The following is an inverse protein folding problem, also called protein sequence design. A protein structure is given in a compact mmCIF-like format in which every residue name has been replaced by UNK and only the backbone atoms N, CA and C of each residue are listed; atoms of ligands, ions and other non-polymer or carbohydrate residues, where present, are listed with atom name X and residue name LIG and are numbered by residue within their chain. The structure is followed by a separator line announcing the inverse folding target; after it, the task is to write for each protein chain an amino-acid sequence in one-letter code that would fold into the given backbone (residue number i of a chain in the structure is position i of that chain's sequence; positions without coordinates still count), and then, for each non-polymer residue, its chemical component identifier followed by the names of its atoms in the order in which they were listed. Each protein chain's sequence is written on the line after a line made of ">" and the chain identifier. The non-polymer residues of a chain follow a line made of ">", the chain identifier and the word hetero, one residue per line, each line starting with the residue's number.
data_IF_326223689471
#
_entry.id   IF_326223689471
#
_cell.length_a   1.000
_cell.length_b   1.000
_cell.length_c   1.000
_cell.angle_alpha   90.00
_cell.angle_beta   90.00
_cell.angle_gamma   90.00
#
_symmetry.space_group_name_H-M   'P 1'
#
loop_
_entity.id
_entity.type
_entity.pdbx_description
1 polymer ?
#
# COMPACT_ATOMS: atom_id res chain seq x y z
N UNK A 1 -5.22 -23.51 6.27
CA UNK A 1 -5.59 -21.96 5.91
C UNK A 1 -5.97 -21.61 4.58
N UNK A 2 -6.57 -20.70 3.74
CA UNK A 2 -6.76 -20.70 2.36
C UNK A 2 -5.91 -20.25 1.87
N UNK A 3 -5.36 -20.97 0.90
CA UNK A 3 -4.03 -20.69 0.18
C UNK A 3 -4.19 -18.37 -0.11
N UNK A 4 -3.33 -18.15 0.12
CA UNK A 4 -2.99 -16.81 -0.12
C UNK A 4 -3.12 -16.23 -1.56
N UNK A 5 -3.61 -15.86 -2.19
CA UNK A 5 -3.95 -15.68 -3.62
C UNK A 5 -2.86 -15.31 -4.34
N UNK A 6 -1.95 -14.19 -3.55
CA UNK A 6 -0.88 -13.60 -3.45
C UNK A 6 0.79 -14.31 -3.51
N UNK A 7 0.29 -15.54 -2.42
CA UNK A 7 1.74 -16.81 -2.52
C UNK A 7 1.25 -17.41 -3.59
N UNK A 8 0.40 -18.17 -3.99
CA UNK A 8 0.11 -18.35 -5.29
C UNK A 8 0.35 -18.23 -6.48
N UNK A 9 -0.18 -17.13 -6.68
CA UNK A 9 -0.22 -16.00 -8.09
C UNK A 9 0.82 -15.38 -8.43
N UNK A 10 2.18 -15.18 -7.24
CA UNK A 10 2.61 -14.30 -7.06
C UNK A 10 3.61 -13.47 -8.62
N UNK A 11 3.72 -14.38 -9.92
CA UNK A 11 4.29 -13.69 -10.95
C UNK A 11 3.16 -13.41 -11.32
N UNK A 12 2.12 -13.98 -12.07
CA UNK A 12 0.84 -13.17 -12.07
C UNK A 12 0.61 -11.65 -11.56
N UNK A 13 0.81 -12.04 -10.65
CA UNK A 13 0.72 -10.23 -9.61
C UNK A 13 1.36 -9.60 -10.76
N UNK A 14 2.44 -9.59 -10.25
CA UNK A 14 4.43 -9.32 -10.80
C UNK A 14 3.65 -8.31 -12.21
N UNK A 15 3.77 -9.91 -13.26
CA UNK A 15 3.35 -9.54 -14.62
C UNK A 15 2.50 -8.56 -14.93
N UNK A 16 1.51 -8.49 -14.37
CA UNK A 16 0.75 -7.07 -14.52
C UNK A 16 1.24 -5.42 -14.54
N UNK A 17 1.93 -5.65 -13.98
CA UNK A 17 2.56 -3.84 -13.98
C UNK A 17 3.32 -3.98 -15.27
N UNK A 18 4.24 -5.02 -15.52
CA UNK A 18 4.68 -5.09 -17.00
C UNK A 18 3.42 -4.95 -17.80
N UNK A 19 2.71 -5.76 -18.16
CA UNK A 19 1.63 -5.73 -18.82
C UNK A 19 0.57 -4.25 -19.13
N UNK A 20 0.49 -3.70 -17.85
CA UNK A 20 -0.08 -2.20 -17.73
C UNK A 20 0.75 -1.08 -17.47
N UNK A 21 2.06 -1.24 -17.94
CA UNK A 21 2.77 0.19 -17.87
C UNK A 21 2.48 1.56 -17.44
N UNK A 22 1.81 2.05 -18.38
CA UNK A 22 1.15 3.07 -18.59
C UNK A 22 0.24 3.52 -17.30
N UNK A 23 -0.44 2.80 -16.84
CA UNK A 23 -0.67 3.15 -15.41
C UNK A 23 -0.15 3.14 -14.48
N UNK A 24 0.69 1.56 -14.41
CA UNK A 24 1.50 1.72 -13.27
C UNK A 24 2.24 2.99 -13.78
N UNK A 25 3.20 3.44 -14.41
CA UNK A 25 3.93 4.90 -13.93
C UNK A 25 3.32 5.53 -13.81
N UNK A 26 1.83 5.92 -13.98
CA UNK A 26 0.73 6.92 -13.94
C UNK A 26 0.56 7.15 -11.92
N UNK A 27 0.30 5.66 -11.56
CA UNK A 27 0.29 5.96 -10.22
C UNK A 27 1.32 5.88 -9.06
N UNK A 28 2.16 5.43 -9.93
CA UNK A 28 3.63 5.50 -9.44
C UNK A 28 4.28 6.93 -9.06
N UNK A 29 4.12 7.57 -10.21
CA UNK A 29 4.05 9.11 -9.91
C UNK A 29 3.26 9.89 -9.17
N UNK A 30 2.50 9.96 -9.31
CA UNK A 30 1.80 10.24 -8.63
C UNK A 30 1.93 10.25 -7.02
N UNK A 31 2.63 9.09 -6.62
CA UNK A 31 2.99 8.33 -5.26
C UNK A 31 4.04 9.67 -4.55
N UNK A 32 4.90 9.31 -5.93
CA UNK A 32 6.37 9.89 -5.78
C UNK A 32 6.31 11.59 -5.66
N UNK A 33 5.29 12.46 -6.07
CA UNK A 33 5.12 13.71 -5.80
C UNK A 33 4.36 14.02 -4.65
N UNK A 34 4.12 13.25 -3.76
CA UNK A 34 3.15 13.68 -2.44
C UNK A 34 4.39 12.21 -1.13
N UNK A 35 4.99 11.59 -1.49
CA UNK A 35 6.05 10.62 -0.64
C UNK A 35 7.25 11.94 -0.46
N UNK A 36 7.97 12.40 0.86
CA UNK A 36 8.81 12.71 1.52
C UNK A 36 10.17 11.91 0.70
N UNK A 37 11.15 12.51 0.65
CA UNK A 37 12.28 11.89 0.09
C UNK A 37 12.87 10.77 1.15
N UNK A 38 12.61 9.71 0.69
CA UNK A 38 13.04 8.43 1.96
C UNK A 38 14.25 8.45 2.19
N UNK A 39 14.33 8.64 3.15
CA UNK A 39 15.11 7.73 4.35
C UNK A 39 15.44 6.39 4.68
N UNK A 40 16.67 5.86 5.62
CA UNK A 40 16.96 4.85 6.03
C UNK A 40 15.60 4.39 6.44
N UNK A 41 14.72 5.21 7.43
CA UNK A 41 13.52 4.75 8.05
C UNK A 41 11.81 4.55 7.12
N UNK A 42 12.12 4.98 5.99
CA UNK A 42 11.11 4.82 5.53
C UNK A 42 11.08 3.46 5.34
N UNK A 43 9.62 3.26 4.89
CA UNK A 43 8.93 1.47 5.23
C UNK A 43 7.60 1.16 3.74
N UNK A 44 7.73 0.78 2.88
CA UNK A 44 6.10 0.17 2.49
C UNK A 44 5.62 -1.13 3.15
N UNK A 45 4.59 -1.04 3.88
CA UNK A 45 3.47 -2.06 4.41
C UNK A 45 2.75 -3.04 3.50
N UNK A 46 3.18 -3.82 3.57
CA UNK A 46 2.41 -5.03 2.58
C UNK A 46 3.07 -4.72 0.91
N UNK A 47 4.65 -4.54 0.96
CA UNK A 47 5.37 -4.33 0.02
C UNK A 47 4.77 -5.13 -1.63
N UNK A 48 4.54 -6.40 -1.46
CA UNK A 48 4.49 -7.14 -2.03
C UNK A 48 5.98 -7.41 -2.65
N UNK A 49 5.95 -7.42 -4.30
CA UNK A 49 7.20 -8.00 -5.52
C UNK A 49 8.23 -6.69 -4.97
N UNK A 50 7.59 -5.61 -4.24
CA UNK A 50 8.76 -3.93 -4.41
C UNK A 50 8.22 -3.24 -5.60
N UNK A 51 7.69 -3.45 -6.42
CA UNK A 51 7.56 -2.55 -7.56
C UNK A 51 6.90 -0.98 -7.13
N UNK A 52 6.65 -1.10 -5.78
CA UNK A 52 6.78 0.53 -5.48
C UNK A 52 7.90 1.26 -5.18
N UNK A 53 7.88 0.09 -3.71
CA UNK A 53 9.35 0.45 -2.99
C UNK A 53 10.18 1.21 -4.02
N UNK A 54 10.75 0.18 -4.68
CA UNK A 54 12.21 -0.06 -5.40
C UNK A 54 12.21 1.03 -6.41
N UNK A 55 11.96 1.98 -7.07
CA UNK A 55 11.73 3.38 -7.89
C UNK A 55 11.58 4.03 -6.79
N UNK A 56 11.13 3.95 -5.59
CA UNK A 56 10.68 5.64 -4.76
C UNK A 56 11.91 5.43 -4.07
N UNK A 57 13.05 4.29 -3.78
CA UNK A 57 14.09 4.22 -3.05
C UNK A 57 13.77 4.33 -1.65
N UNK A 58 12.72 3.45 -1.38
CA UNK A 58 12.33 2.51 -0.41
C UNK A 58 13.28 1.77 -0.09
N UNK A 59 13.93 1.45 0.94
CA UNK A 59 14.75 0.20 0.83
C UNK A 59 14.23 -0.88 1.96
N UNK A 60 13.35 -0.70 2.67
CA UNK A 60 12.55 -1.46 3.41
C UNK A 60 11.23 -2.24 3.52
N UNK A 61 10.68 -2.82 3.61
CA UNK A 61 9.09 -3.07 3.37
C UNK A 61 9.01 -4.41 4.39
N UNK A 62 7.54 -4.76 4.34
CA UNK A 62 6.52 -5.94 5.08
C UNK A 62 5.91 -6.57 4.48
N UNK A 63 6.00 -7.94 4.36
CA UNK A 63 5.22 -8.88 3.55
C UNK A 63 4.86 -9.72 3.93
N UNK A 64 3.56 -10.11 3.77
CA UNK A 64 3.34 -12.11 4.60
C UNK A 64 3.85 -13.01 3.47
N UNK A 65 3.65 -12.63 2.22
CA UNK A 65 3.79 -13.60 1.07
C UNK A 65 5.54 -14.13 0.57
N UNK A 66 6.13 -15.02 0.84
CA UNK A 66 7.11 -15.63 0.77
C UNK A 66 6.96 -15.58 -0.79
N UNK A 67 6.92 -15.87 -1.75
CA UNK A 67 6.62 -15.52 -3.50
C UNK A 67 6.97 -14.07 -3.34
N UNK A 68 5.80 -13.23 -2.90
CA UNK A 68 6.38 -11.45 -2.85
C UNK A 68 7.74 -11.19 -2.49
N UNK A 69 8.03 -11.53 -1.42
CA UNK A 69 8.81 -11.33 -0.43
C UNK A 69 10.83 -11.60 -1.52
N UNK A 70 10.69 -12.89 -1.69
CA UNK A 70 11.66 -13.41 -2.92
C UNK A 70 11.93 -12.22 -4.00
N UNK A 71 10.70 -11.93 -4.42
CA UNK A 71 10.74 -11.14 -5.97
C UNK A 71 11.11 -9.29 -5.20
N UNK A 72 10.71 -9.02 -4.16
CA UNK A 72 10.93 -7.61 -3.62
C UNK A 72 12.73 -7.77 -3.25
N UNK A 73 13.14 -8.54 -2.98
CA UNK A 73 14.74 -8.81 -2.15
C UNK A 73 15.54 -8.96 -3.40
N UNK A 74 14.98 -9.50 -4.23
CA UNK A 74 15.78 -9.50 -5.89
C UNK A 74 15.73 -8.16 -6.37
N UNK A 75 14.52 -7.25 -6.13
CA UNK A 75 14.59 -5.50 -6.71
C UNK A 75 15.53 -4.73 -5.32
N UNK A 76 16.28 -5.46 -4.49
CA UNK A 76 17.05 -4.75 -3.25
C UNK A 76 16.12 -4.41 -2.16
N UNK A 77 15.27 -4.72 -1.87
CA UNK A 77 14.22 -4.87 -0.49
C UNK A 77 14.85 -5.15 0.17
N UNK A 78 15.23 -5.29 1.62
CA UNK A 78 15.26 -5.53 3.05
C UNK A 78 13.57 -6.63 3.28
N UNK A 79 13.09 -7.10 3.35
CA UNK A 79 11.37 -7.43 3.91
C UNK A 79 11.70 -8.14 4.94
N UNK A 80 10.95 -7.91 6.04
CA UNK A 80 10.59 -8.21 7.39
C UNK A 80 9.67 -9.16 6.54
N UNK A 81 9.42 -10.61 7.34
CA UNK A 81 8.07 -11.34 7.29
C UNK A 81 7.18 -10.56 8.31
N UNK A 82 5.90 -10.37 8.05
CA UNK A 82 4.78 -9.91 8.64
C UNK A 82 3.46 -9.67 8.23
N UNK A 83 2.70 -8.94 9.20
CA UNK A 83 1.30 -8.55 8.41
C UNK A 83 1.12 -7.42 8.79
N UNK A 84 0.06 -6.04 8.56
CA UNK A 84 -0.34 -4.93 8.85
C UNK A 84 -0.72 -4.77 10.11
N UNK A 85 -1.48 -6.24 11.06
CA UNK A 85 -2.25 -5.91 11.95
C UNK A 85 -1.53 -5.86 13.23
N UNK A 86 -0.32 -6.65 13.03
CA UNK A 86 0.68 -6.74 13.76
C UNK A 86 2.56 -6.44 13.26
N UNK A 87 2.80 -5.30 13.39
CA UNK A 87 4.21 -5.01 12.60
C UNK A 87 5.06 -5.20 13.70
N UNK A 88 6.18 -6.26 12.95
CA UNK A 88 7.30 -6.69 13.92
C UNK A 88 8.11 -5.29 13.61
N UNK A 89 8.16 -4.29 14.18
CA UNK A 89 8.74 -2.82 13.71
C UNK A 89 8.66 -1.87 15.42
N UNK A 90 9.66 -1.20 15.54
CA UNK A 90 9.66 -0.77 16.85
C UNK A 90 8.93 0.23 17.07
N UNK A 91 8.03 1.06 18.14
CA UNK A 91 7.68 2.09 18.06
C UNK A 91 8.34 3.43 17.43
N UNK A 92 8.14 4.76 16.70
CA UNK A 92 7.99 5.61 16.60
C UNK A 92 9.62 5.46 16.05
N UNK A 93 9.77 4.38 15.18
CA UNK A 93 11.13 4.26 13.98
C UNK A 93 11.19 4.41 13.07
N UNK A 94 10.24 4.77 12.39
CA UNK A 94 9.87 5.15 10.87
C UNK A 94 9.54 6.36 10.65
N UNK A 95 10.50 6.77 9.85
CA UNK A 95 9.79 8.42 9.45
C UNK A 95 8.73 8.58 8.02
N UNK A 96 8.70 7.47 7.18
CA UNK A 96 7.53 7.51 6.63
C UNK A 96 7.33 6.25 6.65
N UNK A 97 5.87 5.62 6.12
CA UNK A 97 5.69 4.58 5.42
C UNK A 97 4.54 5.05 4.12
N UNK A 98 4.94 4.41 3.44
CA UNK A 98 3.64 3.70 2.18
C UNK A 98 2.70 2.50 2.28
N UNK A 99 1.80 2.85 1.90
CA UNK A 99 1.11 1.70 1.84
C UNK A 99 0.18 1.28 0.42
N UNK A 100 0.30 0.91 -0.57
CA UNK A 100 -0.41 0.73 -1.53
C UNK A 100 -1.44 -0.75 -2.14
N UNK A 101 -2.47 -0.25 -2.28
CA UNK A 101 -3.49 -1.11 -2.15
C UNK A 101 -4.25 -1.63 -1.48
N UNK A 102 -3.08 -1.82 -0.33
CA UNK A 102 -3.03 -2.55 0.76
C UNK A 102 -4.66 -2.85 2.00
N UNK A 103 -5.07 -1.66 1.63
CA UNK A 103 -5.94 -1.40 2.89
C UNK A 103 -7.18 -2.58 2.03
N UNK A 104 -7.55 -2.68 1.07
CA UNK A 104 -8.38 -3.26 -0.09
C UNK A 104 -8.43 -4.64 0.79
N UNK A 105 -7.84 -5.20 1.13
CA UNK A 105 -7.81 -6.47 1.82
C UNK A 105 -7.55 -7.24 2.94
N UNK A 106 -7.06 -5.47 4.19
CA UNK A 106 -7.41 -5.62 5.59
C UNK A 106 -8.72 -6.32 5.72
N UNK A 107 -9.04 -6.79 7.00
CA UNK A 107 -10.39 -7.11 7.55
C UNK A 107 -10.95 -6.02 8.17
N UNK A 108 -10.08 -5.23 9.26
CA UNK A 108 -10.43 -4.63 9.71
C UNK A 108 -9.32 -3.10 9.22
N UNK A 109 -9.79 -2.11 9.19
CA UNK A 109 -8.22 -0.84 8.33
C UNK A 109 -8.14 -0.17 9.99
N UNK A 110 -8.88 -0.25 11.10
CA UNK A 110 -8.51 0.92 12.22
C UNK A 110 -7.58 -0.02 13.10
N UNK A 111 -7.36 -0.90 13.71
CA UNK A 111 -6.29 -1.49 14.36
C UNK A 111 -5.12 -1.65 13.34
N UNK A 112 -5.27 -1.63 12.35
CA UNK A 112 -3.77 -1.72 11.21
C UNK A 112 -3.47 -0.35 11.42
N UNK A 113 -3.87 0.64 11.03
CA UNK A 113 -4.25 2.20 11.28
C UNK A 113 -3.13 2.47 12.38
N UNK A 114 -3.71 2.00 13.46
CA UNK A 114 -3.16 2.20 14.79
C UNK A 114 -1.70 1.43 15.10
N UNK A 115 -1.23 0.18 14.20
CA UNK A 115 0.19 -0.09 13.87
C UNK A 115 0.65 0.65 13.60
N UNK A 116 0.22 1.52 12.00
CA UNK A 116 1.47 2.13 11.36
C UNK A 116 1.48 3.56 12.20
N UNK A 117 0.54 4.14 12.47
CA UNK A 117 0.42 5.30 13.91
C UNK A 117 1.53 4.65 15.11
N UNK A 118 1.72 3.92 15.59
CA UNK A 118 2.68 3.07 16.41
C UNK A 118 4.25 2.83 16.18
N UNK A 119 4.24 2.79 14.90
CA UNK A 119 5.69 2.68 14.54
C UNK A 119 6.36 4.16 13.85
N UNK A 120 5.27 4.87 13.16
CA UNK A 120 5.78 5.75 12.73
C UNK A 120 6.44 7.20 13.26
N UNK A 121 7.17 7.45 13.32
CA UNK A 121 7.62 9.05 14.67
C UNK A 121 6.86 9.99 14.32
N UNK A 122 6.50 10.54 15.87
CA UNK A 122 5.68 11.83 15.92
C UNK A 122 6.39 12.79 14.38
N UNK A 123 4.64 13.37 13.74
CA UNK A 123 4.69 13.84 12.82
C UNK A 123 5.37 13.52 11.52
N UNK A 124 5.64 11.85 11.72
CA UNK A 124 5.74 11.23 10.45
C UNK A 124 4.95 11.58 9.55
N UNK A 125 5.00 10.77 8.63
CA UNK A 125 3.92 10.44 7.45
C UNK A 125 3.43 9.45 6.60
N UNK A 126 2.05 9.34 6.42
CA UNK A 126 1.71 7.96 6.05
C UNK A 126 1.15 8.39 4.69
N UNK A 127 1.86 7.55 3.69
CA UNK A 127 1.03 7.82 2.41
C UNK A 127 -0.21 6.62 2.12
N UNK A 128 -0.81 6.66 1.70
CA UNK A 128 -2.02 5.88 1.71
C UNK A 128 -1.97 5.65 0.09
N UNK A 129 -2.15 4.91 -0.53
CA UNK A 129 -2.80 4.68 -2.30
C UNK A 129 -4.07 3.94 -2.13
N UNK A 130 -4.47 3.62 -2.93
CA UNK A 130 -5.63 2.65 -3.36
C UNK A 130 -6.94 3.12 -4.30
N UNK A 131 -7.79 2.02 -4.38
CA UNK A 131 -8.50 1.87 -5.86
C UNK A 131 -9.73 2.14 -5.50
N UNK A 132 -10.37 3.88 -5.35
CA UNK A 132 -11.49 4.68 -5.34
C UNK A 132 -12.45 3.46 -5.89
N UNK A 133 -13.59 3.69 -4.84
CA UNK A 133 -14.77 3.03 -5.12
C UNK A 133 -15.83 3.50 -5.58
N UNK A 134 -16.52 2.95 -6.83
CA UNK A 134 -16.64 3.74 -8.10
C UNK A 134 -16.07 4.57 -8.89
N UNK A 135 -14.91 4.40 -8.84
CA UNK A 135 -13.64 5.07 -9.42
C UNK A 135 -13.71 4.46 -11.01
N UNK A 136 -13.07 4.84 -11.99
CA UNK A 136 -12.86 4.56 -13.01
C UNK A 136 -12.01 3.00 -13.58
N UNK A 137 -11.61 2.66 -12.33
CA UNK A 137 -10.37 1.77 -12.18
C UNK A 137 -11.43 0.66 -11.90
N UNK A 138 -12.01 0.69 -10.58
CA UNK A 138 -13.38 0.03 -9.67
C UNK A 138 -14.20 -0.76 -11.07
N UNK A 139 -14.77 0.62 -11.95
CA UNK A 139 -15.88 0.06 -12.47
C UNK A 139 -15.30 -0.85 -13.95
N UNK A 140 -14.00 -0.81 -14.44
CA UNK A 140 -13.69 -1.67 -15.58
C UNK A 140 -13.27 -2.65 -14.80
N UNK A 141 -12.82 -3.06 -13.92
CA UNK A 141 -12.49 -4.44 -13.14
C UNK A 141 -13.84 -5.03 -12.94
N UNK A 142 -14.99 -4.34 -12.48
CA UNK A 142 -16.35 -5.15 -12.82
C UNK A 142 -16.71 -5.66 -14.22
N UNK A 143 -16.29 -5.00 -15.16
CA UNK A 143 -16.67 -5.16 -16.00
C UNK A 143 -15.74 -6.33 -17.14
N UNK A 144 -14.70 -6.91 -17.06
CA UNK A 144 -13.60 -7.14 -17.77
C UNK A 144 -12.79 -8.54 -17.03
N UNK A 145 -13.02 -8.59 -15.84
CA UNK A 145 -13.09 -9.89 -15.04
C UNK A 145 -11.37 -9.85 -14.68
N UNK A 146 -10.39 -8.84 -15.27
CA UNK A 146 -8.95 -9.12 -14.72
C UNK A 146 -7.79 -9.41 -14.04
N UNK A 147 -7.93 -8.61 -12.96
CA UNK A 147 -6.87 -8.75 -11.40
C UNK A 147 -8.27 -9.33 -10.77
N UNK A 148 -9.54 -10.00 -11.16
CA UNK A 148 -10.62 -10.55 -10.20
C UNK A 148 -9.97 -11.51 -9.57
N UNK A 149 -9.24 -12.18 -9.66
CA UNK A 149 -8.61 -13.36 -8.78
C UNK A 149 -8.64 -12.68 -7.42
N UNK A 150 -7.67 -11.69 -7.89
CA UNK A 150 -7.01 -10.84 -6.34
C UNK A 150 -8.10 -10.06 -5.99
N UNK A 151 -8.88 -9.11 -6.55
CA UNK A 151 -9.53 -8.40 -5.91
C UNK A 151 -11.23 -9.39 -6.02
N UNK A 152 -11.38 -10.41 -6.17
CA UNK A 152 -12.56 -11.31 -5.71
C UNK A 152 -13.36 -11.10 -4.35
N UNK A 153 -12.00 -10.99 -3.23
CA UNK A 153 -11.98 -10.49 -1.63
C UNK A 153 -11.70 -8.98 -1.74
N UNK A 154 -11.48 -8.20 -2.56
CA UNK A 154 -10.76 -6.53 -2.52
C UNK A 154 -12.40 -5.91 -1.42
N UNK A 155 -12.30 -5.33 -0.99
CA UNK A 155 -13.07 -3.87 -0.04
C UNK A 155 -12.71 -2.84 -0.76
N UNK A 156 -13.48 -2.48 -1.11
CA UNK A 156 -13.54 -0.95 -1.99
C UNK A 156 -13.53 0.51 -1.03
N UNK A 157 -12.91 1.34 -0.67
CA UNK A 157 -13.17 2.63 -0.05
C UNK A 157 -13.52 3.56 -0.60
N UNK A 158 -14.36 4.96 -0.45
CA UNK A 158 -14.09 6.06 -0.67
C UNK A 158 -12.99 7.31 -0.16
N UNK A 159 -12.67 8.03 -0.66
CA UNK A 159 -11.70 9.19 -0.28
C UNK A 159 -12.52 8.93 1.33
N UNK A 160 -13.49 10.17 1.20
CA UNK A 160 -13.66 10.26 2.53
C UNK A 160 -14.47 9.46 4.00
N UNK A 161 -13.76 7.89 3.10
CA UNK A 161 -14.33 6.66 4.12
C UNK A 161 -12.90 6.83 4.68
N UNK A 162 -11.82 6.43 4.17
CA UNK A 162 -10.37 6.52 4.28
C UNK A 162 -10.18 7.77 5.28
N UNK A 163 -10.21 8.68 4.85
CA UNK A 163 -9.88 9.98 5.93
C UNK A 163 -10.89 9.70 7.43
N UNK A 164 -12.55 9.24 7.23
CA UNK A 164 -12.39 9.36 8.50
C UNK A 164 -12.15 7.92 9.41
N UNK A 165 -11.44 7.07 8.57
CA UNK A 165 -10.88 6.41 9.60
C UNK A 165 -9.38 6.86 10.23
N UNK A 166 -8.54 7.34 9.10
CA UNK A 166 -7.28 7.95 9.64
C UNK A 166 -7.88 9.21 10.84
N UNK A 167 -8.59 9.88 10.65
CA UNK A 167 -9.08 10.90 11.88
C UNK A 167 -9.20 10.07 13.39
N UNK A 168 -9.89 8.95 12.74
CA UNK A 168 -9.93 7.97 14.54
C UNK A 168 -9.01 7.39 14.70
N UNK A 169 -7.91 7.17 14.11
CA UNK A 169 -6.62 6.62 14.35
C UNK A 169 -5.15 7.38 14.83
N UNK A 170 -5.66 8.94 14.89
CA UNK A 170 -4.64 10.01 15.32
C UNK A 170 -3.75 10.34 13.77
N UNK A 171 -4.37 10.18 12.85
CA UNK A 171 -3.90 10.86 11.41
C UNK A 171 -4.40 11.99 11.41
N UNK A 172 -3.60 13.29 10.48
CA UNK A 172 -4.08 14.65 10.35
C UNK A 172 -3.97 14.25 8.40
N UNK A 173 -4.76 14.42 7.49
CA UNK A 173 -5.06 14.55 6.31
C UNK A 173 -4.02 15.88 5.63
N UNK A 174 -2.86 15.90 5.13
CA UNK A 174 -2.31 16.94 4.76
C UNK A 174 -2.77 17.42 3.02
N UNK A 175 -2.67 16.00 2.26
CA UNK A 175 -2.85 16.40 0.96
C UNK A 175 -3.72 15.21 0.78
N UNK A 176 -4.59 15.05 -0.66
CA UNK A 176 -5.11 13.83 -1.20
C UNK A 176 -5.26 14.18 -2.58
N UNK A 177 -5.15 13.71 -3.39
CA UNK A 177 -5.74 13.35 -5.16
C UNK A 177 -6.02 12.18 -5.43
N UNK A 178 -7.64 11.76 -5.48
CA UNK A 178 -8.46 11.50 -5.90
C UNK A 178 -8.79 10.69 -7.71
N UNK A 179 -7.59 11.21 -8.48
CA UNK A 179 -7.55 11.21 -9.67
C UNK A 179 -8.02 9.69 -10.34
N UNK A 180 -8.32 9.22 -11.33
CA UNK A 180 -8.36 8.26 -12.46
C UNK A 180 -9.01 7.50 -11.79
N UNK A 181 -10.07 7.28 -10.29
CA UNK A 181 -9.70 5.79 -9.54
C UNK A 181 -8.94 5.27 -8.75
N UNK A 182 -7.60 6.17 -8.92
CA UNK A 182 -7.23 5.78 -7.90
C UNK A 182 -6.56 7.16 -7.17
N UNK A 183 -7.03 7.04 -5.56
CA UNK A 183 -6.65 7.83 -4.68
C UNK A 183 -5.08 7.50 -4.10
N UNK A 184 -4.54 8.92 -3.98
CA UNK A 184 -3.36 9.05 -3.12
C UNK A 184 -3.53 10.18 -1.91
N UNK A 185 -3.53 9.45 -0.84
CA UNK A 185 -3.61 10.23 0.63
C UNK A 185 -2.33 10.41 1.11
N UNK A 186 -1.66 11.66 1.37
CA UNK A 186 -0.61 12.05 2.06
C UNK A 186 -1.10 12.16 4.00
N UNK A 187 -0.92 11.89 4.91
CA UNK A 187 -1.32 12.08 6.19
C UNK A 187 -0.46 12.26 6.94
N UNK A 188 -0.30 12.45 8.29
CA UNK A 188 0.54 12.99 9.14
C UNK A 188 0.12 12.07 11.02
N UNK A 189 1.45 11.65 11.13
CA UNK A 189 1.21 11.44 12.73
C UNK A 189 0.97 12.58 13.78
N UNK A 190 -0.25 12.64 14.39
CA UNK A 190 -0.57 13.50 15.59
C UNK A 190 0.09 13.78 16.65
#
# INVERSE_FOLDING_TARGET
>A
MPQDVFEEYADDYDRWFDEHRDEYLAELSRIRQVLPAPDSRAIEVGVGSGRFAAPLGIRMGVEPSRALCRMAHRRGIEVIRGTAEALPVKDSSCSSILMVTVICFLDDPVPVFGELHRILVDQGTLILAFIEREGKIHQRYLREGGKGRFLSRARFYSQDEVRGLLDKTGFAVKAADPRAGFCVIAAQRL
#
